data_IF_291142639980
#
_entry.id   IF_291142639980
#
_cell.length_a   1.000
_cell.length_b   1.000
_cell.length_c   1.000
_cell.angle_alpha   90.00
_cell.angle_beta   90.00
_cell.angle_gamma   90.00
#
_symmetry.space_group_name_H-M   'P 1'
#
loop_
_entity.id
_entity.type
_entity.pdbx_description
1 polymer ?
#
# COMPACT_ATOMS: atom_id res chain seq x y z
N UNK A 1 -0.97 23.96 23.36
CA UNK A 1 -0.22 23.46 22.24
C UNK A 1 -0.21 22.46 21.72
N UNK A 2 -0.55 21.27 22.61
CA UNK A 2 -1.04 19.76 22.34
C UNK A 2 -0.93 19.22 21.33
N UNK A 3 -1.86 19.96 20.79
CA UNK A 3 -3.00 19.23 19.82
C UNK A 3 -2.29 19.02 18.32
N UNK A 4 -0.97 19.67 17.93
CA UNK A 4 -0.36 19.63 17.01
C UNK A 4 0.39 17.78 16.93
N UNK A 5 0.35 17.64 18.10
CA UNK A 5 1.97 16.71 18.60
C UNK A 5 0.54 15.35 18.19
N UNK A 6 -0.71 14.90 18.43
CA UNK A 6 -1.34 14.15 19.00
C UNK A 6 -2.13 13.85 17.42
N UNK A 7 -2.20 15.16 16.46
CA UNK A 7 -2.85 14.87 14.96
C UNK A 7 -1.64 14.29 14.30
N UNK A 8 -0.19 14.90 14.49
CA UNK A 8 0.69 14.01 13.05
C UNK A 8 1.05 12.99 13.63
N UNK A 9 1.11 12.12 15.23
CA UNK A 9 1.25 11.06 15.02
C UNK A 9 0.22 9.87 14.80
N UNK A 10 -0.98 10.46 15.14
CA UNK A 10 -2.08 9.74 14.42
C UNK A 10 -2.04 9.64 12.96
N UNK A 11 -1.69 10.73 11.97
CA UNK A 11 -1.48 10.78 10.58
C UNK A 11 -0.07 9.76 10.09
N UNK A 12 0.36 9.44 11.02
CA UNK A 12 1.90 8.75 10.59
C UNK A 12 1.55 7.24 10.70
N UNK A 13 0.51 6.78 11.98
CA UNK A 13 0.21 5.51 12.28
C UNK A 13 -0.93 5.18 11.05
N UNK A 14 -2.23 6.00 11.16
CA UNK A 14 -2.89 6.01 9.57
C UNK A 14 -2.09 5.51 8.57
N UNK A 15 -1.09 5.95 7.70
CA UNK A 15 -0.33 5.79 6.76
C UNK A 15 0.56 4.29 7.00
N UNK A 16 1.28 4.25 8.12
CA UNK A 16 1.87 2.91 8.07
C UNK A 16 0.47 1.70 7.99
N UNK A 17 -0.42 1.92 9.04
CA UNK A 17 -1.61 0.61 8.37
C UNK A 17 -2.22 1.20 7.44
N UNK A 18 -2.12 2.10 6.42
CA UNK A 18 -2.30 1.93 4.79
C UNK A 18 -1.53 1.29 4.00
N UNK A 19 -0.19 1.24 4.21
CA UNK A 19 0.31 0.77 3.41
C UNK A 19 0.86 -0.92 3.80
N UNK A 20 0.55 -1.09 4.96
CA UNK A 20 0.52 -2.54 5.51
C UNK A 20 -0.73 -3.15 4.54
N UNK A 21 -2.00 -2.58 4.24
CA UNK A 21 -2.96 -2.87 3.65
C UNK A 21 -2.94 -3.24 1.93
N UNK A 22 -1.97 -2.31 1.68
CA UNK A 22 -1.52 -2.28 0.29
C UNK A 22 -0.44 -3.37 0.13
N UNK A 23 0.10 -3.69 1.01
CA UNK A 23 1.26 -5.02 1.04
C UNK A 23 0.56 -6.12 1.11
N UNK A 24 -0.95 -6.22 1.70
CA UNK A 24 -1.64 -7.52 1.82
C UNK A 24 -1.98 -7.86 0.63
N UNK A 25 -2.51 -6.66 -0.34
CA UNK A 25 -3.92 -6.90 -1.29
C UNK A 25 -2.31 -6.89 -2.91
N UNK A 26 -1.02 -6.53 -2.65
CA UNK A 26 0.06 -7.10 -3.22
C UNK A 26 0.49 -8.85 -3.40
N UNK A 27 0.28 -8.61 -2.01
CA UNK A 27 0.32 -10.73 -2.00
C UNK A 27 -0.73 -11.82 -2.16
N UNK A 28 -1.53 -10.98 -2.24
CA UNK A 28 -2.94 -11.62 -2.91
C UNK A 28 -3.23 -11.48 -4.64
N UNK A 29 -2.63 -10.10 -5.11
CA UNK A 29 -2.66 -10.30 -6.62
C UNK A 29 -1.45 -11.16 -7.56
N UNK A 30 -0.29 -11.23 -6.31
CA UNK A 30 0.76 -12.40 -7.02
C UNK A 30 0.42 -13.72 -6.57
N UNK A 31 -0.48 -13.96 -5.63
CA UNK A 31 -0.99 -15.66 -5.86
C UNK A 31 -2.43 -15.65 -6.71
N UNK A 32 -3.10 -14.67 -6.85
CA UNK A 32 -4.13 -14.84 -7.77
C UNK A 32 -3.52 -14.83 -9.44
N UNK A 33 -2.16 -14.23 -9.40
CA UNK A 33 -1.76 -14.34 -10.93
C UNK A 33 -0.47 -15.86 -10.73
N UNK A 34 -0.47 -16.44 -9.69
CA UNK A 34 -0.12 -17.48 -9.77
C UNK A 34 -1.00 -18.45 -9.81
N UNK A 35 -2.09 -18.53 -9.26
CA UNK A 35 -3.06 -19.22 -9.43
C UNK A 35 -3.67 -19.75 -11.20
N UNK A 36 -3.99 -21.40 -11.36
CA UNK A 36 -4.70 -21.49 -12.51
C UNK A 36 -6.00 -20.91 -12.79
N UNK A 37 -6.01 -19.29 -12.31
CA UNK A 37 -7.04 -18.92 -13.10
C UNK A 37 -7.54 -18.85 -14.62
N UNK A 38 -8.13 -17.74 -15.05
CA UNK A 38 -8.39 -17.93 -16.51
C UNK A 38 -7.18 -16.51 -16.69
N UNK A 39 -7.33 -16.19 -17.80
CA UNK A 39 -6.47 -15.41 -18.08
C UNK A 39 -6.63 -14.16 -18.00
N UNK A 40 -7.58 -13.79 -18.12
CA UNK A 40 -8.38 -12.25 -17.86
C UNK A 40 -7.94 -12.10 -16.82
N UNK A 41 -8.61 -12.44 -15.37
CA UNK A 41 -8.00 -12.72 -14.07
C UNK A 41 -6.80 -12.06 -13.73
N UNK A 42 -5.72 -13.20 -14.41
CA UNK A 42 -4.38 -13.13 -14.20
C UNK A 42 -3.82 -11.37 -14.82
N UNK A 43 -4.33 -10.94 -15.91
CA UNK A 43 -4.50 -10.30 -16.07
C UNK A 43 -4.55 -8.75 -15.43
N UNK A 44 -5.67 -8.70 -15.03
CA UNK A 44 -6.18 -7.53 -14.09
C UNK A 44 -5.50 -7.83 -12.96
N UNK A 45 -4.86 -8.75 -12.66
CA UNK A 45 -4.25 -9.04 -10.69
C UNK A 45 -2.60 -8.43 -11.52
N UNK A 46 -1.91 -8.54 -12.46
CA UNK A 46 -0.69 -7.93 -12.88
C UNK A 46 -0.99 -6.38 -13.09
N UNK A 47 -2.19 -6.05 -13.74
CA UNK A 47 -2.14 -4.50 -13.69
C UNK A 47 -2.59 -3.94 -12.29
N UNK A 48 -3.32 -4.20 -11.51
CA UNK A 48 -3.73 -4.29 -10.08
C UNK A 48 -2.76 -3.90 -9.17
N UNK A 49 -1.23 -4.93 -9.56
CA UNK A 49 -0.15 -5.04 -8.47
C UNK A 49 0.72 -4.01 -9.39
N UNK A 50 0.84 -3.99 -10.44
CA UNK A 50 1.66 -2.68 -10.90
C UNK A 50 1.15 -1.02 -10.37
N UNK A 51 -0.34 -0.96 -10.17
CA UNK A 51 -0.87 0.09 -9.57
C UNK A 51 -0.74 0.41 -8.30
N UNK A 52 -1.06 -0.99 -7.44
CA UNK A 52 -0.60 -0.79 -5.89
C UNK A 52 1.24 -0.51 -5.60
N UNK A 53 1.96 -0.73 -6.37
CA UNK A 53 3.26 -1.12 -6.10
C UNK A 53 3.78 0.68 -6.50
N UNK A 54 3.29 1.17 -7.43
CA UNK A 54 3.06 2.72 -7.38
C UNK A 54 2.59 3.33 -5.81
N UNK A 55 1.46 2.99 -5.66
CA UNK A 55 0.87 3.49 -4.41
C UNK A 55 2.09 3.22 -3.47
N UNK A 56 2.41 2.12 -3.08
CA UNK A 56 3.28 1.78 -2.40
C UNK A 56 4.35 2.52 -1.70
N UNK A 57 5.16 2.72 -2.90
CA UNK A 57 6.65 3.15 -3.08
C UNK A 57 6.25 4.94 -2.63
N UNK A 58 5.18 5.75 -3.60
CA UNK A 58 4.57 7.13 -2.88
C UNK A 58 4.31 6.97 -1.80
N UNK A 59 3.53 5.83 -0.78
CA UNK A 59 3.00 6.05 0.47
C UNK A 59 4.26 6.04 1.52
N UNK A 60 5.54 5.02 1.22
CA UNK A 60 6.53 4.78 2.26
C UNK A 60 7.52 6.45 1.86
N UNK A 61 7.73 6.75 0.42
CA UNK A 61 7.98 8.31 0.57
C UNK A 61 7.23 9.27 1.48
N UNK A 62 6.12 9.41 1.29
CA UNK A 62 5.35 10.08 2.66
C UNK A 62 5.84 9.88 3.77
N UNK A 63 5.77 8.48 4.37
CA UNK A 63 6.09 8.35 5.40
C UNK A 63 7.99 8.54 6.05
N UNK A 64 8.68 8.41 5.04
CA UNK A 64 10.09 9.21 5.26
C UNK A 64 9.85 10.26 5.23
N UNK A 65 9.28 11.42 4.40
CA UNK A 65 9.24 12.64 4.21
C UNK A 65 8.88 13.56 5.93
N UNK A 66 7.45 12.54 6.49
CA UNK A 66 6.76 13.06 7.85
C UNK A 66 8.02 13.15 8.85
N UNK A 67 8.96 12.19 8.50
CA UNK A 67 10.35 11.92 9.57
C UNK A 67 11.26 13.08 9.92
N UNK A 68 11.67 13.44 8.77
CA UNK A 68 12.66 14.93 8.55
C UNK A 68 11.91 16.30 8.95
#
# INVERSE_FOLDING_TARGET
MEYSNVNNSNKKMGLVVGELIIGLFMIFDIYLFMTKVELAPRLLAGGSFVLLLGLFIFGLKKINNIEK
#
